data_IF_706361866541
#
_entry.id   IF_706361866541
#
_cell.length_a   1.000
_cell.length_b   1.000
_cell.length_c   1.000
_cell.angle_alpha   90.00
_cell.angle_beta   90.00
_cell.angle_gamma   90.00
#
_symmetry.space_group_name_H-M   'P 1'
#
loop_
_entity.id
_entity.type
_entity.pdbx_description
1 polymer ?
#
# COMPACT_ATOMS: atom_id res chain seq x y z
N UNK A 1 12.48 -9.70 -4.59
CA UNK A 1 12.85 -9.27 -6.09
C UNK A 1 11.97 -10.02 -6.87
N UNK A 2 11.36 -10.86 -7.00
CA UNK A 2 9.89 -11.70 -7.55
C UNK A 2 9.17 -10.70 -7.83
N UNK A 3 8.50 -10.34 -6.28
CA UNK A 3 7.14 -9.82 -6.33
C UNK A 3 7.14 -8.27 -7.34
N UNK A 4 8.79 -7.56 -7.21
CA UNK A 4 8.83 -6.65 -8.10
C UNK A 4 9.07 -6.39 -9.22
N UNK A 5 9.24 -7.47 -9.70
CA UNK A 5 9.67 -8.21 -11.48
C UNK A 5 8.20 -8.49 -11.92
N UNK A 6 8.00 -9.39 -11.22
CA UNK A 6 6.80 -10.33 -11.76
C UNK A 6 5.45 -9.52 -11.81
N UNK A 7 5.12 -8.70 -10.36
CA UNK A 7 4.20 -8.21 -10.52
C UNK A 7 4.14 -7.15 -10.35
N UNK A 8 4.43 -6.05 -9.61
CA UNK A 8 5.09 -4.69 -10.22
C UNK A 8 5.11 -4.10 -11.59
N UNK A 9 6.04 -4.64 -12.31
CA UNK A 9 6.15 -4.29 -13.84
C UNK A 9 4.99 -4.18 -14.17
N UNK A 10 4.26 -5.53 -14.22
CA UNK A 10 2.83 -5.62 -15.03
C UNK A 10 1.83 -4.58 -14.74
N UNK A 11 1.83 -4.74 -13.35
CA UNK A 11 0.62 -3.37 -12.64
C UNK A 11 0.60 -2.02 -13.34
N UNK A 12 2.55 -2.07 -13.34
CA UNK A 12 2.19 -0.72 -13.50
C UNK A 12 2.40 0.25 -15.02
N UNK A 13 2.74 -1.29 -15.81
CA UNK A 13 2.03 -0.86 -17.36
C UNK A 13 0.79 -0.60 -17.56
N UNK A 14 -0.18 -1.78 -17.21
CA UNK A 14 -1.25 -1.68 -17.21
C UNK A 14 -1.82 -0.63 -16.22
N UNK A 15 -1.78 0.53 -15.36
CA UNK A 15 -1.99 1.32 -14.87
C UNK A 15 -2.07 2.47 -16.18
N UNK A 16 -0.78 2.86 -16.13
CA UNK A 16 -0.70 3.62 -17.11
C UNK A 16 -1.16 3.29 -18.20
N UNK A 17 -1.27 2.45 -18.57
CA UNK A 17 -2.66 2.35 -20.10
C UNK A 17 -4.23 2.47 -19.67
N UNK A 18 -4.09 2.25 -18.40
CA UNK A 18 -5.87 2.31 -18.04
C UNK A 18 -5.93 3.57 -17.56
N UNK A 19 -5.11 4.31 -17.03
CA UNK A 19 -5.01 5.29 -16.16
C UNK A 19 -5.10 7.15 -17.74
N UNK A 20 -4.28 6.34 -18.83
CA UNK A 20 -4.74 7.02 -19.99
C UNK A 20 -5.62 7.53 -20.64
N UNK A 21 -6.87 5.89 -20.76
CA UNK A 21 -8.17 5.92 -20.72
C UNK A 21 -9.15 6.75 -19.15
N UNK A 22 -8.44 6.80 -18.96
CA UNK A 22 -9.22 7.92 -18.12
C UNK A 22 -9.05 9.25 -17.36
N UNK A 23 -8.34 9.89 -18.23
CA UNK A 23 -7.71 11.24 -17.90
C UNK A 23 -8.87 12.36 -18.04
N UNK A 24 -9.31 13.44 -17.53
CA UNK A 24 -10.08 14.75 -17.62
C UNK A 24 -9.57 15.08 -19.22
N UNK A 25 -9.96 16.16 -20.08
CA UNK A 25 -9.52 17.11 -21.00
C UNK A 25 -8.79 17.87 -20.86
N UNK A 26 -8.34 18.24 -19.27
CA UNK A 26 -7.07 19.11 -19.13
C UNK A 26 -5.42 17.94 -18.82
N UNK A 27 -6.03 16.77 -18.97
CA UNK A 27 -5.02 15.67 -19.23
C UNK A 27 -5.02 15.04 -17.16
N UNK A 28 -5.58 15.34 -17.03
CA UNK A 28 -5.32 14.84 -15.08
C UNK A 28 -6.29 13.44 -14.57
N UNK A 29 -5.65 12.77 -14.01
CA UNK A 29 -5.64 11.06 -14.19
C UNK A 29 -7.21 11.54 -13.32
N UNK A 30 -8.37 11.25 -13.19
CA UNK A 30 -9.42 11.29 -12.64
C UNK A 30 -9.66 9.81 -11.58
N UNK A 31 -8.81 10.61 -10.41
CA UNK A 31 -9.03 9.39 -9.33
C UNK A 31 -10.03 8.85 -8.71
N UNK A 32 -10.08 8.19 -7.78
CA UNK A 32 -11.44 7.89 -7.31
C UNK A 32 -11.06 7.55 -5.31
N UNK A 33 -12.34 7.60 -5.14
CA UNK A 33 -12.54 7.74 -3.53
C UNK A 33 -13.61 6.85 -3.33
N UNK A 34 -13.11 5.91 -2.60
CA UNK A 34 -13.79 4.53 -1.96
C UNK A 34 -15.49 4.92 -0.98
N UNK A 35 -16.19 4.35 -1.31
CA UNK A 35 -17.32 4.51 -0.23
C UNK A 35 -17.23 4.00 0.98
N UNK A 36 -17.66 4.54 2.24
CA UNK A 36 -17.03 3.79 3.47
C UNK A 36 -17.50 2.29 3.38
N UNK A 37 -18.52 1.66 2.63
CA UNK A 37 -18.77 -0.05 2.41
C UNK A 37 -17.62 -0.69 1.74
N UNK A 38 -16.92 0.05 0.88
CA UNK A 38 -16.32 -0.46 -0.45
C UNK A 38 -14.67 -0.95 0.70
N UNK A 39 -14.51 0.45 1.53
CA UNK A 39 -13.58 0.61 2.74
C UNK A 39 -13.04 -0.56 3.78
N UNK A 40 -14.70 -0.83 4.14
CA UNK A 40 -15.31 -1.92 5.16
C UNK A 40 -14.90 -2.96 4.76
N UNK A 41 -15.41 -3.57 3.39
CA UNK A 41 -15.00 -4.98 2.74
C UNK A 41 -13.59 -4.85 2.34
N UNK A 42 -12.61 -3.38 1.66
CA UNK A 42 -11.13 -4.21 1.53
C UNK A 42 -9.99 -3.92 2.68
N UNK A 43 -11.06 -3.70 3.73
CA UNK A 43 -10.34 -4.02 5.14
C UNK A 43 -10.09 -5.39 5.56
N UNK A 44 -11.59 -5.78 5.48
CA UNK A 44 -12.10 -7.32 5.94
C UNK A 44 -11.31 -8.55 4.82
N UNK A 45 -11.21 -7.78 3.69
CA UNK A 45 -10.52 -8.83 2.95
C UNK A 45 -8.89 -8.60 3.30
N UNK A 46 -8.49 -7.44 3.50
CA UNK A 46 -6.99 -7.82 3.67
C UNK A 46 -6.94 -8.51 4.92
N UNK A 47 -7.48 -8.55 5.97
CA UNK A 47 -7.26 -8.62 7.47
C UNK A 47 -7.34 -10.54 7.48
N UNK A 48 -8.59 -11.03 6.51
CA UNK A 48 -8.32 -12.34 6.35
C UNK A 48 -7.52 -12.83 5.31
N UNK A 49 -6.78 -12.24 4.18
CA UNK A 49 -6.00 -12.55 3.76
C UNK A 49 -4.66 -12.54 4.40
N UNK A 50 -4.33 -11.51 5.26
CA UNK A 50 -3.04 -11.17 6.19
C UNK A 50 -3.40 -12.91 7.36
N UNK A 51 -4.11 -13.04 8.18
CA UNK A 51 -4.52 -14.21 8.78
C UNK A 51 -4.13 -15.48 7.83
N UNK A 52 -4.87 -15.78 6.50
CA UNK A 52 -4.38 -16.84 5.78
C UNK A 52 -3.25 -16.87 5.34
N UNK A 53 -2.32 -16.39 5.17
CA UNK A 53 -1.13 -16.01 4.40
C UNK A 53 -0.01 -16.87 5.98
N UNK A 54 -0.36 -15.88 6.45
CA UNK A 54 0.28 -16.49 8.12
C UNK A 54 0.21 -17.92 8.85
N UNK A 55 -0.70 -18.07 8.34
CA UNK A 55 -0.87 -19.70 8.91
C UNK A 55 0.18 -20.29 8.38
N UNK A 56 0.06 -20.21 6.63
CA UNK A 56 0.93 -20.43 5.49
C UNK A 56 2.26 -20.60 5.63
N UNK A 57 2.67 -19.32 6.12
CA UNK A 57 3.88 -18.91 6.18
C UNK A 57 4.60 -19.83 8.20
N UNK A 58 3.86 -19.86 8.68
CA UNK A 58 3.88 -20.45 10.15
C UNK A 58 3.95 -21.57 9.81
N UNK A 59 3.69 -22.83 8.77
CA UNK A 59 3.60 -23.95 8.88
C UNK A 59 4.94 -24.36 7.88
N UNK A 60 5.57 -23.15 6.93
CA UNK A 60 6.74 -23.27 6.75
C UNK A 60 7.78 -22.79 7.57
N UNK A 61 7.84 -22.81 8.90
CA UNK A 61 8.75 -22.15 9.70
C UNK A 61 9.68 -20.80 9.17
N UNK A 62 8.73 -19.83 9.00
CA UNK A 62 8.98 -18.51 8.88
C UNK A 62 9.58 -17.57 9.88
N UNK A 63 10.50 -16.50 9.77
CA UNK A 63 10.63 -16.10 11.16
C UNK A 63 10.02 -15.16 11.92
N UNK A 64 9.39 -14.18 10.41
CA UNK A 64 8.33 -13.16 11.21
C UNK A 64 7.23 -13.57 10.35
N UNK A 65 6.25 -14.33 10.27
CA UNK A 65 5.14 -14.81 9.43
C UNK A 65 3.91 -13.81 9.54
N UNK A 66 4.04 -13.00 10.59
CA UNK A 66 2.44 -11.79 11.06
C UNK A 66 3.16 -10.66 9.60
N UNK A 67 4.67 -10.43 10.03
CA UNK A 67 5.44 -8.91 9.32
C UNK A 67 5.06 -9.41 7.78
N UNK A 68 5.59 -10.72 7.57
CA UNK A 68 5.71 -11.13 6.15
C UNK A 68 4.67 -11.07 5.49
N UNK A 69 3.36 -11.73 6.38
CA UNK A 69 2.43 -12.08 5.88
C UNK A 69 1.32 -10.54 5.88
N UNK A 70 1.63 -9.54 6.22
CA UNK A 70 1.01 -8.75 6.51
C UNK A 70 1.38 -7.30 5.52
N UNK A 71 2.88 -7.15 4.82
CA UNK A 71 3.33 -6.93 4.26
C UNK A 71 2.76 -6.96 2.92
N UNK A 72 3.47 -8.11 2.67
CA UNK A 72 2.90 -8.78 1.09
C UNK A 72 1.79 -8.68 0.63
N UNK A 73 0.24 -9.31 1.72
CA UNK A 73 -0.92 -8.79 1.47
C UNK A 73 -1.57 -7.56 1.24
N UNK A 74 -0.98 -6.94 1.79
CA UNK A 74 -1.38 -5.18 1.98
C UNK A 74 -0.74 -4.41 0.69
N UNK A 75 0.60 -5.16 0.34
CA UNK A 75 1.50 -4.52 -0.64
C UNK A 75 0.28 -5.38 -2.42
N UNK A 76 0.04 -6.55 -2.32
CA UNK A 76 -0.89 -6.72 -3.20
C UNK A 76 -2.37 -6.03 -3.19
N UNK A 77 -3.00 -5.93 -2.27
CA UNK A 77 -4.35 -5.03 -2.32
C UNK A 77 -4.33 -3.31 -2.47
N UNK A 78 -2.93 -2.99 -2.25
CA UNK A 78 -2.68 -1.37 -2.30
C UNK A 78 -2.28 -1.52 -3.87
N UNK A 79 -1.20 -2.28 -4.62
CA UNK A 79 -1.24 -2.67 -6.05
C UNK A 79 -2.73 -2.61 -7.05
N UNK A 80 -3.70 -3.25 -6.92
CA UNK A 80 -5.06 -3.34 -6.66
C UNK A 80 -5.90 -2.11 -6.81
N UNK A 81 -5.55 -1.92 -5.93
CA UNK A 81 -6.06 -0.28 -5.35
C UNK A 81 -5.83 0.90 -6.17
N UNK A 82 -3.96 0.88 -6.76
CA UNK A 82 -3.68 1.74 -7.34
C UNK A 82 -3.86 1.47 -8.73
N UNK A 83 -3.93 0.16 -9.52
CA UNK A 83 -4.47 -0.35 -10.84
C UNK A 83 -5.78 0.54 -11.22
N UNK A 84 -7.08 0.49 -10.11
CA UNK A 84 -7.88 1.09 -9.64
C UNK A 84 -8.47 2.56 -9.81
N UNK A 85 -7.51 3.36 -9.52
CA UNK A 85 -7.10 4.70 -9.43
C UNK A 85 -7.71 5.04 -8.03
N UNK A 86 -7.97 4.20 -6.81
CA UNK A 86 -8.23 4.69 -5.37
C UNK A 86 -7.21 5.21 -4.64
N UNK A 87 -7.90 5.95 -4.14
CA UNK A 87 -6.65 7.04 -3.39
C UNK A 87 -6.19 6.36 -1.80
N UNK A 88 -7.20 5.46 -1.61
CA UNK A 88 -7.16 4.38 -0.47
C UNK A 88 -6.03 3.81 -0.06
N UNK A 89 -5.44 3.48 -1.58
CA UNK A 89 -4.22 2.61 -1.49
C UNK A 89 -2.93 3.55 -0.44
N UNK A 90 -3.28 4.44 -0.72
CA UNK A 90 -1.88 5.54 0.19
C UNK A 90 -2.28 5.20 1.66
N UNK A 91 -3.28 4.90 2.37
CA UNK A 91 -3.95 4.90 3.57
C UNK A 91 -3.35 3.28 4.22
N UNK A 92 -3.33 2.42 3.07
CA UNK A 92 -3.03 1.38 3.26
C UNK A 92 -1.23 1.56 3.84
N UNK A 93 -0.86 2.12 2.76
CA UNK A 93 0.58 2.09 2.72
C UNK A 93 1.18 2.91 3.88
N UNK A 94 0.55 4.04 4.07
CA UNK A 94 0.72 4.24 5.84
C UNK A 94 0.54 3.53 6.72
N UNK A 95 -0.42 2.65 7.19
CA UNK A 95 -0.57 1.91 8.47
C UNK A 95 0.59 0.68 8.01
N UNK A 96 0.93 0.34 6.76
CA UNK A 96 2.62 -0.67 7.03
C UNK A 96 3.09 0.06 7.13
N UNK A 97 3.57 1.28 7.10
CA UNK A 97 4.70 2.46 7.08
C UNK A 97 4.85 2.54 9.04
N UNK A 98 3.48 3.01 9.51
CA UNK A 98 3.61 2.79 10.97
C UNK A 98 4.17 1.58 12.11
N UNK A 99 3.58 0.44 11.13
CA UNK A 99 3.86 -0.86 11.82
C UNK A 99 5.35 -1.01 11.58
N UNK A 100 6.03 -0.91 10.23
CA UNK A 100 7.02 -1.21 10.09
C UNK A 100 8.20 -0.08 11.30
N UNK A 101 7.73 1.39 11.10
CA UNK A 101 8.46 2.50 12.47
C UNK A 101 8.86 1.74 13.63
N UNK A 102 7.40 1.05 13.55
CA UNK A 102 7.33 -0.04 15.30
C UNK A 102 7.71 -1.32 15.65
N UNK A 103 7.88 -1.77 14.84
CA UNK A 103 9.06 -3.08 14.72
C UNK A 103 10.29 -2.62 14.64
N UNK A 104 10.88 -1.72 13.19
CA UNK A 104 12.25 -1.29 13.54
C UNK A 104 12.41 -0.22 15.05
N UNK A 105 11.82 0.28 15.41
CA UNK A 105 11.95 0.69 16.48
C UNK A 105 12.85 -0.15 17.63
N UNK A 106 11.88 -1.56 18.03
CA UNK A 106 12.12 -2.38 18.64
C UNK A 106 13.60 -3.62 18.15
N UNK A 107 13.76 -3.65 17.01
CA UNK A 107 14.75 -4.07 16.62
C UNK A 107 16.35 -3.14 16.59
N UNK A 108 16.25 -1.88 16.63
CA UNK A 108 17.02 -1.09 17.14
C UNK A 108 17.70 -0.95 18.67
N UNK A 109 16.48 -1.31 19.34
CA UNK A 109 16.36 -1.51 20.77
C UNK A 109 17.24 -2.50 21.02
N UNK A 110 16.86 -3.68 20.24
CA UNK A 110 17.74 -5.05 20.78
C UNK A 110 19.33 -4.91 19.96
N UNK A 111 19.74 -3.76 19.51
CA UNK A 111 21.42 -3.37 19.48
C UNK A 111 21.88 -3.34 17.65
N UNK A 112 20.74 -3.65 17.26
CA UNK A 112 21.15 -3.62 15.45
C UNK A 112 20.94 -1.80 15.08
N UNK A 113 21.97 -1.36 14.98
CA UNK A 113 21.97 -0.04 14.39
C UNK A 113 21.55 0.40 13.31
N UNK A 114 21.69 -0.69 12.42
CA UNK A 114 21.22 -0.63 11.21
C UNK A 114 20.39 -0.53 10.55
N UNK A 115 19.52 -0.81 11.85
CA UNK A 115 17.57 -0.74 11.69
C UNK A 115 17.47 1.07 11.43
N UNK A 116 18.35 1.56 12.03
CA UNK A 116 18.49 3.47 12.15
C UNK A 116 17.60 3.83 10.79
N UNK A 117 18.46 3.35 9.49
CA UNK A 117 18.15 3.79 8.24
C UNK A 117 17.03 3.36 7.63
N UNK A 118 16.81 1.93 8.14
CA UNK A 118 14.95 1.63 7.76
C UNK A 118 14.06 2.32 8.16
N UNK A 119 14.19 2.66 9.72
CA UNK A 119 13.59 3.48 10.51
C UNK A 119 13.27 4.75 9.35
N UNK A 120 14.02 5.62 9.32
CA UNK A 120 14.16 7.09 8.62
C UNK A 120 13.58 7.20 7.26
N UNK A 121 14.08 5.72 5.89
CA UNK A 121 13.40 5.58 5.36
C UNK A 121 11.92 5.34 5.42
N UNK A 122 11.48 4.71 6.29
CA UNK A 122 9.34 4.55 6.64
C UNK A 122 9.19 5.68 6.96
N UNK A 123 9.80 6.38 7.84
CA UNK A 123 9.31 7.50 7.92
C UNK A 123 9.04 8.50 7.13
N UNK A 124 9.96 8.13 5.92
CA UNK A 124 10.12 9.17 4.69
C UNK A 124 8.70 8.74 4.06
N UNK A 125 8.62 7.34 3.68
CA UNK A 125 7.31 6.95 2.69
C UNK A 125 6.05 7.00 3.68
N UNK A 126 6.19 6.88 5.47
CA UNK A 126 4.45 7.62 5.84
C UNK A 126 4.59 8.76 5.72
N UNK A 127 5.49 9.87 5.48
CA UNK A 127 4.96 10.75 4.80
C UNK A 127 4.72 11.32 3.27
N UNK A 128 5.13 10.21 2.81
CA UNK A 128 4.95 10.44 0.97
C UNK A 128 3.60 10.15 1.31
N UNK A 129 3.27 8.70 1.62
CA UNK A 129 1.85 8.36 1.57
C UNK A 129 0.57 9.30 2.37
N UNK A 130 1.07 9.93 3.32
CA UNK A 130 0.03 10.66 4.34
C UNK A 130 -0.29 11.72 2.79
N UNK A 131 0.74 12.38 2.26
CA UNK A 131 0.86 13.41 1.22
C UNK A 131 -0.26 12.97 0.07
N UNK A 132 0.58 11.44 -0.43
CA UNK A 132 -0.37 11.39 -1.39
C UNK A 132 -2.01 10.83 -1.66
N UNK A 133 -2.40 10.33 -0.51
CA UNK A 133 -3.69 9.97 0.04
C UNK A 133 -4.60 11.91 0.21
N UNK A 134 -3.80 13.02 0.76
CA UNK A 134 -4.88 13.92 0.55
C UNK A 134 -4.43 14.55 -0.21
N UNK A 135 -3.61 14.26 -1.76
CA UNK A 135 -3.32 15.30 -2.94
C UNK A 135 -3.97 14.22 -4.21
N UNK A 136 -4.52 12.93 -3.83
CA UNK A 136 -5.07 12.13 -4.49
C UNK A 136 -6.94 12.44 -4.52
N UNK A 137 -7.20 12.50 -2.82
CA UNK A 137 -8.48 12.93 -2.92
C UNK A 137 -8.85 14.37 -2.88
N UNK A 138 -7.82 15.52 -2.97
CA UNK A 138 -8.10 16.57 -3.90
C UNK A 138 -8.65 16.60 -4.68
N UNK A 139 -7.38 15.72 -6.30
CA UNK A 139 -7.94 15.59 -7.68
C UNK A 139 -9.10 14.89 -7.47
N UNK A 140 -9.30 13.90 -6.79
CA UNK A 140 -10.60 12.85 -6.94
C UNK A 140 -11.50 13.92 -7.14
N UNK A 141 -11.78 14.77 -6.18
CA UNK A 141 -13.06 16.36 -5.87
C UNK A 141 -13.57 16.70 -7.41
N UNK A 142 -11.72 17.69 -7.35
CA UNK A 142 -11.70 18.35 -8.52
C UNK A 142 -12.25 17.59 -9.45
N UNK A 143 -11.75 16.61 -10.29
CA UNK A 143 -12.15 15.43 -11.39
C UNK A 143 -13.58 14.91 -11.34
N UNK A 144 -14.74 14.79 -10.03
CA UNK A 144 -15.61 14.35 -9.94
C UNK A 144 -16.60 15.67 -10.58
N UNK A 145 -16.32 16.83 -10.06
CA UNK A 145 -16.87 18.11 -10.52
C UNK A 145 -17.00 18.61 -11.93
N UNK A 146 -16.30 17.87 -12.66
CA UNK A 146 -15.70 18.37 -14.10
C UNK A 146 -15.97 17.12 -15.48
#
# INVERSE_FOLDING_TARGET
>A
VMYNVLYSIPISAIAIYTWKKNMTQSGEVKFRSMTPKMMTIATAITAVGVWAYMLLLQSMGGNLPFMDSLTTVVAVVASMLYLLRFSEQWAMWAIVNILAIAMWIMVFMQGDHSAALIILMKVINLLNSLYGFFNWRKISRKTANA
#
